data_IF_170341625513
#
_entry.id   IF_170341625513
#
_cell.length_a   1.000
_cell.length_b   1.000
_cell.length_c   1.000
_cell.angle_alpha   90.00
_cell.angle_beta   90.00
_cell.angle_gamma   90.00
#
_symmetry.space_group_name_H-M   'P 1'
#
loop_
_entity.id
_entity.type
_entity.pdbx_description
1 polymer ?
#
# COMPACT_ATOMS: atom_id res chain seq x y z
N UNK A 1 21.26 -23.44 -8.31
CA UNK A 1 21.39 -23.35 -6.79
C UNK A 1 21.55 -22.22 -6.13
N UNK A 2 21.43 -21.02 -6.53
CA UNK A 2 21.97 -19.67 -6.02
C UNK A 2 21.72 -18.43 -6.77
N UNK A 3 21.27 -18.75 -8.17
CA UNK A 3 20.98 -17.14 -8.89
C UNK A 3 19.63 -17.43 -9.03
N UNK A 4 19.04 -18.41 -8.80
CA UNK A 4 17.10 -18.49 -9.25
C UNK A 4 16.54 -18.29 -8.12
N UNK A 5 17.01 -18.21 -6.82
CA UNK A 5 17.12 -17.35 -5.55
C UNK A 5 16.89 -16.19 -5.46
N UNK A 6 17.65 -15.47 -6.64
CA UNK A 6 17.94 -13.69 -6.28
C UNK A 6 16.56 -13.37 -7.50
N UNK A 7 16.41 -13.97 -8.71
CA UNK A 7 15.60 -13.48 -9.30
C UNK A 7 14.19 -13.37 -8.85
N UNK A 8 13.94 -14.69 -7.97
CA UNK A 8 12.58 -14.76 -7.39
C UNK A 8 12.60 -13.73 -5.97
N UNK A 9 13.69 -13.49 -5.41
CA UNK A 9 13.65 -12.14 -4.74
C UNK A 9 13.83 -10.70 -5.07
N UNK A 10 13.98 -10.48 -6.06
CA UNK A 10 14.10 -9.08 -7.27
C UNK A 10 12.23 -9.35 -7.55
N UNK A 11 12.08 -10.77 -7.63
CA UNK A 11 10.29 -10.32 -8.00
C UNK A 11 9.60 -10.03 -6.75
N UNK A 12 9.37 -11.07 -6.03
CA UNK A 12 8.88 -10.35 -4.74
C UNK A 12 9.06 -8.77 -4.15
N UNK A 13 9.99 -7.93 -4.59
CA UNK A 13 9.86 -6.81 -4.22
C UNK A 13 9.68 -6.21 -5.42
N UNK A 14 9.64 -6.32 -6.13
CA UNK A 14 8.97 -5.27 -7.76
C UNK A 14 7.55 -5.45 -8.11
N UNK A 15 7.42 -6.73 -8.27
CA UNK A 15 6.23 -7.23 -8.57
C UNK A 15 4.94 -6.56 -7.94
N UNK A 16 4.82 -6.13 -6.79
CA UNK A 16 4.01 -4.75 -6.30
C UNK A 16 3.78 -3.69 -6.96
N UNK A 17 4.77 -3.39 -7.44
CA UNK A 17 5.07 -2.01 -8.18
C UNK A 17 4.54 -1.92 -9.54
N UNK A 18 4.58 -2.91 -9.89
CA UNK A 18 4.04 -3.40 -11.35
C UNK A 18 2.86 -4.00 -11.90
N UNK A 19 2.35 -5.31 -10.63
CA UNK A 19 0.90 -5.45 -10.86
C UNK A 19 -0.68 -5.04 -11.54
N UNK A 20 -0.21 -3.50 -11.35
CA UNK A 20 -1.31 -3.03 -11.44
C UNK A 20 -1.03 -2.18 -12.97
N UNK A 21 0.34 -2.36 -13.35
CA UNK A 21 0.73 -1.53 -14.69
C UNK A 21 0.76 -2.11 -16.25
N UNK A 22 -0.15 -2.06 -16.61
CA UNK A 22 -0.42 -2.87 -17.95
C UNK A 22 0.18 -2.56 -19.29
N UNK A 23 1.66 -1.69 -19.64
CA UNK A 23 1.85 -1.37 -20.36
C UNK A 23 3.65 -0.83 -19.48
N UNK A 24 4.61 -1.41 -20.98
CA UNK A 24 5.89 -0.81 -20.41
C UNK A 24 6.60 -1.36 -18.77
N UNK A 25 5.72 -2.83 -18.80
CA UNK A 25 6.79 -3.36 -17.38
C UNK A 25 8.25 -3.75 -17.96
N UNK A 26 8.93 -4.09 -18.47
CA UNK A 26 10.07 -4.26 -18.84
C UNK A 26 11.12 -3.28 -18.78
N UNK A 27 10.81 -2.04 -19.13
CA UNK A 27 10.90 -0.63 -19.56
C UNK A 27 11.12 -0.46 -17.85
N UNK A 28 10.15 -0.04 -17.04
CA UNK A 28 10.06 -0.12 -15.57
C UNK A 28 10.66 -0.76 -14.60
N UNK A 29 10.52 -2.07 -15.01
CA UNK A 29 11.34 -3.19 -13.84
C UNK A 29 13.03 -2.51 -14.05
N UNK A 30 13.65 -2.11 -15.08
CA UNK A 30 14.51 -1.71 -15.04
C UNK A 30 14.68 -0.53 -14.35
N UNK A 31 14.15 0.67 -14.70
CA UNK A 31 14.17 1.81 -13.77
C UNK A 31 14.17 1.04 -12.21
N UNK A 32 13.45 0.30 -11.40
CA UNK A 32 13.39 0.04 -10.38
C UNK A 32 14.42 -0.45 -9.84
N UNK A 33 15.04 -1.44 -10.69
CA UNK A 33 16.21 -2.69 -10.32
C UNK A 33 17.31 -1.11 -10.45
N UNK A 34 17.64 -0.02 -11.35
CA UNK A 34 18.40 0.92 -11.52
C UNK A 34 18.40 2.13 -10.42
N UNK A 35 17.48 1.86 -9.88
CA UNK A 35 16.64 3.32 -8.91
C UNK A 35 16.32 4.64 -9.65
N UNK A 36 16.33 4.08 -10.58
CA UNK A 36 16.12 5.28 -11.57
C UNK A 36 14.56 6.28 -12.07
N UNK A 37 13.57 5.75 -11.35
CA UNK A 37 12.00 5.91 -11.07
C UNK A 37 11.57 7.27 -10.78
N UNK A 38 12.79 7.78 -9.88
CA UNK A 38 13.02 9.13 -9.36
C UNK A 38 14.02 9.85 -10.06
N UNK A 39 14.91 9.69 -10.61
CA UNK A 39 15.94 9.92 -11.60
C UNK A 39 15.47 11.14 -12.32
N UNK A 40 16.42 12.07 -12.77
CA UNK A 40 16.33 13.07 -13.93
C UNK A 40 17.00 12.59 -15.23
N UNK A 41 18.18 11.83 -14.92
CA UNK A 41 18.98 11.81 -15.87
C UNK A 41 18.48 10.48 -17.07
N UNK A 42 17.99 8.91 -15.51
CA UNK A 42 17.94 7.38 -16.71
C UNK A 42 18.52 6.80 -17.26
N UNK A 43 19.79 7.42 -16.91
CA UNK A 43 20.70 6.94 -17.62
C UNK A 43 21.62 5.50 -18.03
N UNK A 44 21.16 4.48 -16.91
CA UNK A 44 21.36 3.17 -17.08
C UNK A 44 20.25 2.94 -17.30
N UNK A 45 18.67 3.26 -17.52
CA UNK A 45 17.43 2.77 -17.96
C UNK A 45 17.46 3.01 -19.59
N UNK A 46 18.07 4.27 -19.94
CA UNK A 46 18.30 4.66 -21.03
C UNK A 46 19.39 3.86 -22.06
N UNK A 47 20.39 3.40 -21.81
CA UNK A 47 21.66 2.45 -21.98
C UNK A 47 20.91 1.16 -22.38
N UNK A 48 20.29 1.04 -21.35
CA UNK A 48 19.63 -0.86 -21.84
C UNK A 48 18.35 -0.57 -22.93
N UNK A 49 17.27 0.17 -22.43
CA UNK A 49 16.43 0.13 -23.12
C UNK A 49 16.41 1.12 -25.02
N UNK A 50 17.09 1.67 -24.79
CA UNK A 50 17.45 2.49 -26.09
C UNK A 50 18.41 1.39 -26.82
N UNK A 51 19.78 1.36 -26.55
CA UNK A 51 19.68 -0.63 -27.23
C UNK A 51 19.31 -1.48 -27.24
N UNK A 52 18.12 -1.84 -26.73
CA UNK A 52 17.27 -3.01 -26.99
C UNK A 52 15.48 -2.44 -27.83
N UNK A 53 15.59 -1.23 -27.79
CA UNK A 53 14.56 -0.60 -28.64
C UNK A 53 13.18 -1.08 -27.22
N UNK A 54 13.51 -0.80 -26.15
CA UNK A 54 12.32 -1.05 -25.35
C UNK A 54 11.82 -0.21 -25.01
N UNK A 55 10.51 0.10 -24.96
CA UNK A 55 9.73 1.57 -24.97
C UNK A 55 8.92 1.23 -23.44
N UNK A 56 8.81 2.23 -23.03
CA UNK A 56 8.22 2.80 -21.66
C UNK A 56 6.32 2.54 -22.09
N UNK A 57 6.11 2.54 -23.52
CA UNK A 57 4.61 2.41 -23.77
C UNK A 57 4.08 0.96 -24.32
N UNK A 58 4.78 0.06 -24.27
CA UNK A 58 5.29 -1.46 -25.10
C UNK A 58 3.84 -1.91 -24.22
N UNK A 59 3.03 -3.04 -25.29
CA UNK A 59 2.72 -4.09 -24.33
C UNK A 59 3.59 -5.45 -23.66
N UNK A 60 2.75 -5.91 -22.70
CA UNK A 60 3.53 -7.58 -22.59
C UNK A 60 3.89 -8.58 -23.57
N UNK A 61 3.13 -8.32 -24.87
CA UNK A 61 3.87 -9.44 -25.82
C UNK A 61 4.75 -8.60 -26.46
N UNK A 62 5.24 -7.33 -26.33
CA UNK A 62 6.11 -6.16 -26.86
C UNK A 62 7.62 -6.48 -26.04
N UNK A 63 7.56 -6.48 -25.27
CA UNK A 63 8.21 -6.57 -24.32
C UNK A 63 8.74 -8.01 -24.05
N UNK A 64 8.17 -9.11 -24.13
CA UNK A 64 8.23 -10.73 -24.24
C UNK A 64 9.08 -11.12 -25.69
N UNK A 65 8.84 -10.42 -26.77
CA UNK A 65 9.47 -10.46 -27.94
C UNK A 65 10.87 -9.84 -28.10
N UNK A 66 11.04 -8.59 -26.69
CA UNK A 66 12.27 -8.30 -26.98
C UNK A 66 12.92 -9.27 -25.90
N UNK A 67 12.92 -9.41 -25.18
CA UNK A 67 13.63 -10.34 -24.26
C UNK A 67 13.72 -12.26 -25.11
N UNK A 68 13.04 -12.67 -25.94
CA UNK A 68 12.82 -13.48 -26.59
C UNK A 68 14.36 -13.41 -28.01
N UNK A 69 14.30 -12.04 -28.66
CA UNK A 69 15.51 -11.86 -29.10
C UNK A 69 16.70 -11.70 -28.77
N UNK A 70 16.62 -10.84 -27.56
CA UNK A 70 17.88 -10.80 -26.71
C UNK A 70 18.32 -11.69 -26.41
N UNK A 71 17.88 -13.20 -25.75
CA UNK A 71 18.00 -14.29 -25.54
C UNK A 71 18.27 -15.26 -26.87
N UNK A 72 18.08 -14.85 -27.67
CA UNK A 72 18.00 -15.56 -29.13
C UNK A 72 20.16 -15.22 -29.26
N UNK A 73 20.38 -13.46 -29.36
CA UNK A 73 21.11 -13.25 -29.98
C UNK A 73 22.57 -13.37 -28.43
N UNK A 74 21.96 -13.68 -27.67
CA UNK A 74 23.31 -14.17 -26.42
C UNK A 74 23.14 -15.74 -26.29
N UNK A 75 22.14 -16.82 -26.73
CA UNK A 75 22.13 -17.89 -26.64
C UNK A 75 23.47 -18.64 -27.55
N UNK A 76 23.50 -17.95 -29.06
CA UNK A 76 24.23 -18.28 -30.00
C UNK A 76 25.94 -18.13 -29.73
N UNK A 77 25.64 -16.41 -28.87
CA UNK A 77 26.95 -16.09 -28.90
C UNK A 77 27.57 -16.43 -27.93
N UNK A 78 27.50 -17.46 -26.66
CA UNK A 78 27.77 -17.53 -25.52
C UNK A 78 29.23 -18.10 -25.60
N UNK A 79 30.11 -17.64 -24.90
CA UNK A 79 31.43 -18.52 -25.06
C UNK A 79 31.86 -19.78 -23.74
N UNK A 80 32.53 -20.76 -23.97
CA UNK A 80 31.86 -22.09 -23.29
C UNK A 80 32.50 -22.30 -22.26
N UNK A 81 33.04 -21.30 -21.33
CA UNK A 81 33.29 -21.10 -20.25
C UNK A 81 32.28 -20.76 -19.15
N UNK A 82 31.04 -20.31 -19.62
CA UNK A 82 29.35 -20.07 -19.38
C UNK A 82 28.41 -20.79 -19.33
N UNK A 83 29.06 -22.62 -19.40
CA UNK A 83 28.24 -23.42 -20.31
C UNK A 83 26.64 -24.21 -18.79
N UNK A 84 26.79 -23.44 -17.92
CA UNK A 84 26.08 -23.51 -16.66
C UNK A 84 24.71 -22.78 -16.54
N UNK A 85 24.97 -21.74 -17.79
CA UNK A 85 24.07 -20.76 -18.24
C UNK A 85 22.84 -20.58 -18.71
N UNK A 86 23.66 -21.12 -20.32
CA UNK A 86 22.68 -21.67 -21.36
C UNK A 86 21.40 -22.22 -20.80
N UNK A 87 21.62 -23.55 -20.29
CA UNK A 87 19.85 -24.21 -19.72
C UNK A 87 19.12 -23.27 -19.31
N UNK A 88 19.23 -22.53 -18.11
CA UNK A 88 18.50 -21.24 -17.55
C UNK A 88 17.62 -20.19 -19.21
N UNK A 89 18.50 -19.41 -19.81
CA UNK A 89 18.35 -19.39 -20.77
C UNK A 89 17.43 -19.63 -21.62
N UNK A 90 17.34 -20.97 -21.93
CA UNK A 90 16.91 -21.86 -22.82
C UNK A 90 15.47 -22.18 -22.16
N UNK A 91 15.66 -22.56 -20.86
CA UNK A 91 13.93 -22.59 -19.91
C UNK A 91 12.95 -21.43 -20.37
N UNK A 92 13.45 -19.98 -20.08
CA UNK A 92 13.17 -19.04 -20.79
C UNK A 92 12.87 -18.79 -21.71
N UNK A 93 13.57 -19.18 -22.89
CA UNK A 93 12.71 -19.02 -24.04
C UNK A 93 12.36 -20.09 -24.52
N UNK A 94 12.13 -21.21 -24.11
CA UNK A 94 11.29 -22.15 -24.41
C UNK A 94 9.76 -21.56 -23.38
N UNK A 95 10.03 -21.32 -22.34
CA UNK A 95 8.38 -20.48 -22.27
C UNK A 95 7.80 -19.30 -22.64
N UNK A 96 8.83 -18.86 -22.92
CA UNK A 96 8.03 -17.11 -23.36
C UNK A 96 7.46 -17.88 -25.27
N UNK A 97 8.65 -18.97 -25.98
CA UNK A 97 8.13 -18.89 -26.93
C UNK A 97 6.50 -20.26 -26.87
N UNK A 98 6.19 -20.53 -25.78
CA UNK A 98 5.12 -21.58 -25.41
C UNK A 98 4.16 -20.96 -25.13
N UNK A 99 3.82 -20.05 -24.09
CA UNK A 99 2.83 -19.32 -23.03
C UNK A 99 2.56 -18.20 -22.87
N UNK A 100 2.64 -17.19 -24.05
CA UNK A 100 2.07 -15.85 -24.40
C UNK A 100 0.46 -15.47 -24.35
N UNK A 101 0.81 -15.50 -23.06
CA UNK A 101 -0.96 -15.22 -23.21
C UNK A 101 -2.04 -16.04 -22.17
N UNK A 102 -1.23 -16.84 -21.62
CA UNK A 102 -1.82 -17.43 -20.71
C UNK A 102 -2.10 -17.29 -19.43
N UNK A 103 -1.36 -16.92 -18.54
CA UNK A 103 -1.66 -15.97 -17.33
C UNK A 103 -0.61 -14.82 -17.33
N UNK A 104 -1.68 -13.81 -16.48
CA UNK A 104 -1.31 -12.36 -16.20
C UNK A 104 0.03 -12.21 -15.20
N UNK A 105 0.35 -13.08 -14.13
CA UNK A 105 0.76 -13.23 -13.00
C UNK A 105 1.96 -13.64 -13.69
N UNK A 106 2.29 -14.73 -14.33
CA UNK A 106 3.02 -15.77 -14.86
C UNK A 106 3.80 -14.86 -15.73
N UNK A 107 3.28 -13.99 -16.93
CA UNK A 107 4.29 -12.98 -17.94
C UNK A 107 4.42 -12.14 -17.19
N UNK A 108 4.34 -11.69 -16.27
CA UNK A 108 4.71 -10.60 -15.00
C UNK A 108 6.02 -11.03 -14.53
N UNK A 109 6.05 -12.25 -13.96
CA UNK A 109 7.22 -12.16 -13.24
C UNK A 109 8.59 -12.78 -14.73
N UNK A 110 8.15 -13.51 -15.74
CA UNK A 110 9.21 -13.76 -16.66
C UNK A 110 9.76 -11.98 -17.65
N UNK A 111 8.93 -11.60 -17.50
CA UNK A 111 9.18 -9.78 -17.84
C UNK A 111 10.00 -9.74 -16.91
N UNK A 112 10.43 -9.85 -15.12
CA UNK A 112 10.84 -9.26 -14.42
C UNK A 112 12.36 -10.14 -14.21
N UNK A 113 12.34 -11.88 -14.46
CA UNK A 113 13.44 -12.29 -14.74
C UNK A 113 14.08 -12.02 -15.72
N UNK A 114 13.16 -12.02 -17.15
CA UNK A 114 14.03 -11.53 -18.02
C UNK A 114 15.11 -9.81 -17.84
N UNK A 115 14.46 -8.87 -17.14
CA UNK A 115 15.17 -7.55 -17.46
C UNK A 115 16.13 -7.59 -15.90
N UNK A 116 16.11 -8.43 -14.86
CA UNK A 116 16.99 -8.93 -14.68
C UNK A 116 18.52 -9.82 -14.86
N UNK A 117 18.17 -10.14 -16.24
CA UNK A 117 19.21 -10.86 -16.65
C UNK A 117 20.16 -9.45 -17.60
N UNK A 118 19.07 -8.65 -18.51
CA UNK A 118 19.24 -7.19 -19.03
C UNK A 118 20.09 -6.57 -18.32
N UNK A 119 20.06 -6.30 -16.98
CA UNK A 119 20.46 -5.32 -16.19
C UNK A 119 21.91 -6.32 -15.43
N UNK A 120 21.50 -7.89 -15.37
CA UNK A 120 22.65 -8.51 -15.15
C UNK A 120 23.03 -8.74 -13.32
N UNK A 121 23.25 -10.04 -13.11
CA UNK A 121 23.26 -10.09 -11.64
C UNK A 121 23.90 -9.21 -10.48
N UNK A 122 24.58 -8.78 -11.10
CA UNK A 122 25.57 -7.86 -9.88
C UNK A 122 24.95 -6.62 -9.47
N UNK A 123 24.25 -6.18 -10.63
CA UNK A 123 22.65 -4.77 -10.22
C UNK A 123 21.87 -5.81 -9.42
N UNK A 124 21.37 -6.80 -9.45
CA UNK A 124 20.11 -7.35 -8.98
C UNK A 124 20.60 -7.75 -7.23
N UNK A 125 21.84 -8.20 -7.03
CA UNK A 125 22.40 -8.37 -6.04
C UNK A 125 22.65 -7.06 -5.50
N UNK A 126 23.01 -6.22 -5.68
CA UNK A 126 23.16 -4.46 -5.23
C UNK A 126 21.28 -3.72 -5.32
N UNK A 127 20.63 -4.01 -5.86
CA UNK A 127 19.13 -3.85 -5.71
C UNK A 127 18.68 -4.08 -4.39
N UNK A 128 18.56 -5.51 -4.05
CA UNK A 128 18.39 -6.67 -3.28
C UNK A 128 19.40 -6.08 -1.66
N UNK A 129 20.27 -5.42 -1.98
CA UNK A 129 21.27 -5.45 -0.56
C UNK A 129 20.81 -3.98 0.21
N UNK A 130 20.52 -2.88 -1.11
CA UNK A 130 20.37 -1.70 -0.73
C UNK A 130 18.65 -1.86 -0.19
N UNK A 131 18.06 -2.58 -0.57
CA UNK A 131 16.32 -2.23 -0.06
C UNK A 131 16.50 -3.12 0.92
N UNK A 132 17.18 -3.96 1.29
CA UNK A 132 17.54 -4.60 2.72
C UNK A 132 18.21 -3.91 3.85
N UNK A 133 19.06 -2.68 3.38
CA UNK A 133 19.55 -1.59 3.76
C UNK A 133 18.66 -0.67 4.83
N UNK A 134 17.97 -0.28 3.37
CA UNK A 134 16.59 0.43 3.66
C UNK A 134 15.56 -0.02 4.56
N UNK A 135 15.18 -1.01 4.42
CA UNK A 135 14.41 -2.23 5.40
C UNK A 135 14.83 -1.57 6.72
N UNK A 136 16.11 -2.74 7.02
CA UNK A 136 17.05 -1.90 8.22
C UNK A 136 16.93 -0.68 9.06
N UNK A 137 16.89 0.18 8.30
CA UNK A 137 17.09 1.52 8.30
C UNK A 137 15.47 2.33 8.69
N UNK A 138 14.69 1.90 8.29
CA UNK A 138 13.10 1.68 8.65
C UNK A 138 13.14 0.82 9.96
N UNK A 139 13.37 -0.11 10.62
CA UNK A 139 13.23 -1.06 11.94
C UNK A 139 14.19 -0.16 12.87
N UNK A 140 15.63 0.09 12.26
CA UNK A 140 16.18 0.91 12.99
C UNK A 140 15.99 1.76 13.78
N UNK A 141 15.01 2.81 12.84
CA UNK A 141 14.25 4.46 12.90
C UNK A 141 13.00 4.14 14.18
N UNK A 142 12.70 2.77 13.68
CA UNK A 142 11.08 2.73 14.07
C UNK A 142 11.48 2.14 15.47
N UNK A 143 12.79 1.57 16.10
CA UNK A 143 13.22 1.13 17.15
C UNK A 143 13.91 2.09 18.18
N UNK A 144 14.63 3.31 17.33
CA UNK A 144 15.13 4.63 18.02
C UNK A 144 13.72 4.88 18.23
N UNK A 145 12.91 5.57 17.23
CA UNK A 145 12.02 6.74 18.03
C UNK A 145 11.04 5.97 19.55
N UNK A 146 11.21 3.90 19.29
CA UNK A 146 10.68 3.64 20.33
C UNK A 146 11.48 3.74 21.53
N UNK A 147 12.73 3.83 21.77
CA UNK A 147 13.58 3.71 22.44
C UNK A 147 13.62 5.32 22.94
N UNK A 148 13.45 6.22 22.22
CA UNK A 148 13.45 7.54 22.85
C UNK A 148 11.75 7.74 23.08
N UNK A 149 10.74 7.26 22.78
CA UNK A 149 9.87 7.63 23.75
C UNK A 149 9.96 6.29 25.01
N UNK A 150 10.54 5.17 25.50
CA UNK A 150 11.39 4.99 26.45
C UNK A 150 12.08 5.31 27.51
N UNK A 151 12.64 6.56 26.73
CA UNK A 151 13.33 7.00 27.79
C UNK A 151 12.94 8.83 27.84
N UNK A 152 11.70 9.01 27.14
CA UNK A 152 11.15 10.66 27.48
C UNK A 152 10.23 10.41 28.59
N UNK A 153 9.87 11.09 29.34
CA UNK A 153 8.89 11.00 30.22
C UNK A 153 7.26 10.42 29.99
N UNK A 154 6.25 9.84 30.59
CA UNK A 154 5.37 8.74 29.71
C UNK A 154 4.53 8.87 28.98
N UNK A 155 4.64 8.93 27.75
CA UNK A 155 4.07 9.37 26.18
C UNK A 155 3.15 9.59 26.78
N UNK A 156 2.30 10.85 26.66
CA UNK A 156 0.86 11.35 27.22
C UNK A 156 0.09 10.33 26.06
N UNK A 157 -1.23 9.59 26.62
CA UNK A 157 -2.27 9.06 25.73
C UNK A 157 -2.21 9.75 24.65
N UNK A 158 -1.98 8.78 23.17
CA UNK A 158 -2.22 9.44 22.19
C UNK A 158 -3.38 9.29 21.84
N UNK A 159 -3.89 10.52 21.67
CA UNK A 159 -5.98 10.96 21.58
C UNK A 159 -5.95 9.64 20.24
N UNK A 160 -7.02 9.17 20.34
CA UNK A 160 -7.43 8.31 19.31
C UNK A 160 -8.79 9.03 18.81
N UNK A 161 -9.09 8.98 17.46
CA UNK A 161 -10.81 9.35 17.54
C UNK A 161 -11.29 8.30 16.60
N UNK A 162 -12.78 7.62 17.00
CA UNK A 162 -13.41 7.13 16.57
C UNK A 162 -14.45 8.09 15.70
N UNK A 163 -14.15 8.03 14.27
CA UNK A 163 -15.28 8.10 12.96
C UNK A 163 -16.31 7.35 12.82
N UNK A 164 -17.62 7.81 12.98
CA UNK A 164 -18.83 6.84 13.04
C UNK A 164 -19.56 7.67 12.25
N UNK A 165 -20.63 7.49 10.87
CA UNK A 165 -21.60 7.90 9.91
C UNK A 165 -22.95 6.89 10.61
N UNK A 166 -23.62 7.99 10.96
CA UNK A 166 -25.09 7.40 11.25
C UNK A 166 -26.25 7.88 11.06
N UNK A 167 -27.54 7.69 11.46
CA UNK A 167 -28.49 8.27 11.09
C UNK A 167 -28.82 9.72 11.54
N UNK A 168 -29.19 10.46 11.49
CA UNK A 168 -29.88 12.08 11.55
C UNK A 168 -30.90 11.77 13.34
N UNK A 169 -31.13 10.69 13.13
CA UNK A 169 -32.22 10.33 14.72
C UNK A 169 -31.24 9.85 15.48
N UNK A 170 -30.14 9.55 15.39
CA UNK A 170 -29.69 9.02 16.57
C UNK A 170 -28.61 10.14 16.89
N UNK A 171 -28.32 11.16 15.96
CA UNK A 171 -27.18 12.18 16.38
C UNK A 171 -27.92 13.26 16.91
N UNK A 172 -29.20 13.97 16.22
CA UNK A 172 -29.88 14.83 16.80
C UNK A 172 -30.26 15.17 18.24
N UNK A 173 -29.60 14.02 19.10
CA UNK A 173 -30.06 13.88 20.63
C UNK A 173 -28.30 14.54 20.94
N UNK A 174 -27.20 14.71 20.26
CA UNK A 174 -25.85 14.72 20.57
C UNK A 174 -25.27 16.09 20.48
N UNK A 175 -24.66 16.52 21.05
CA UNK A 175 -23.81 18.03 21.32
C UNK A 175 -22.53 18.21 21.83
N UNK A 176 -21.63 18.87 21.09
CA UNK A 176 -20.31 18.81 20.43
C UNK A 176 -19.79 19.28 21.86
N UNK A 177 -18.41 18.89 22.29
CA UNK A 177 -17.84 19.12 23.57
C UNK A 177 -18.47 18.46 24.68
N UNK A 178 -19.71 17.44 24.25
CA UNK A 178 -19.97 17.24 25.54
C UNK A 178 -19.07 15.60 25.77
N UNK A 179 -19.09 15.21 27.07
CA UNK A 179 -18.66 14.11 27.56
C UNK A 179 -19.82 13.07 27.40
N UNK A 180 -19.14 12.17 26.90
CA UNK A 180 -20.31 10.39 26.53
C UNK A 180 -19.93 9.36 27.45
N UNK A 181 -20.23 8.74 27.92
CA UNK A 181 -19.92 7.51 28.53
C UNK A 181 -19.83 6.17 27.50
N UNK A 182 -19.29 5.07 27.89
CA UNK A 182 -19.06 4.09 27.19
C UNK A 182 -20.81 3.17 26.53
N UNK A 183 -21.69 3.42 27.16
CA UNK A 183 -22.73 2.65 26.99
C UNK A 183 -23.61 3.87 25.68
N UNK A 184 -23.43 4.61 26.27
CA UNK A 184 -23.67 5.80 24.51
C UNK A 184 -22.87 5.88 23.66
N UNK A 185 -21.74 5.38 23.68
CA UNK A 185 -20.82 5.18 22.56
C UNK A 185 -20.72 4.01 21.88
N UNK A 186 -21.17 2.55 22.07
CA UNK A 186 -22.28 1.48 22.09
C UNK A 186 -23.29 1.97 20.94
N UNK A 187 -24.06 2.29 21.57
CA UNK A 187 -25.43 2.61 21.14
C UNK A 187 -25.39 3.50 20.00
N UNK A 188 -24.46 4.29 19.62
CA UNK A 188 -24.21 5.13 18.13
C UNK A 188 -23.59 4.08 17.48
N UNK A 189 -22.31 3.13 17.96
CA UNK A 189 -21.88 1.99 16.95
C UNK A 189 -22.54 1.14 16.42
N UNK A 190 -23.81 0.76 17.37
CA UNK A 190 -24.82 -0.02 16.84
C UNK A 190 -25.73 0.13 16.33
N UNK A 191 -26.30 1.86 15.50
CA UNK A 191 -26.74 2.13 14.00
C UNK A 191 -25.59 2.91 13.63
N UNK A 192 -24.19 2.42 13.52
CA UNK A 192 -23.47 3.24 12.77
C UNK A 192 -23.36 2.79 11.48
N UNK A 193 -23.75 2.76 9.94
CA UNK A 193 -23.61 2.61 8.99
C UNK A 193 -22.21 2.51 8.24
N UNK A 194 -21.15 3.06 8.56
CA UNK A 194 -19.69 3.76 8.38
C UNK A 194 -18.86 3.86 9.24
N UNK A 195 -17.55 3.27 9.95
CA UNK A 195 -16.65 3.68 10.61
C UNK A 195 -14.93 3.91 10.49
N UNK A 196 -14.07 4.41 11.06
CA UNK A 196 -13.19 4.51 11.45
C UNK A 196 -12.28 4.95 12.36
N UNK A 197 -11.51 3.59 13.24
CA UNK A 197 -10.83 4.28 14.34
C UNK A 197 -9.36 4.68 14.17
N UNK A 198 -8.88 5.61 14.13
CA UNK A 198 -7.21 6.56 14.16
C UNK A 198 -6.62 7.15 14.90
N UNK A 199 -5.73 7.88 14.84
CA UNK A 199 -5.22 8.67 15.54
C UNK A 199 -5.88 10.47 14.83
N UNK A 200 -5.75 11.07 16.39
CA UNK A 200 -6.57 12.35 16.10
C UNK A 200 -5.96 13.12 14.94
N UNK A 201 -4.57 12.81 14.27
CA UNK A 201 -3.53 13.85 13.35
C UNK A 201 -4.60 12.95 12.13
N UNK A 202 -4.78 12.17 12.06
CA UNK A 202 -4.98 11.55 10.92
C UNK A 202 -6.89 11.09 10.51
N UNK A 203 -7.21 11.94 11.70
CA UNK A 203 -9.17 11.73 11.73
C UNK A 203 -9.08 13.16 10.61
N UNK A 204 -8.49 14.18 11.46
CA UNK A 204 -8.34 15.74 10.72
C UNK A 204 -8.21 15.87 9.03
N UNK A 205 -7.49 14.86 8.69
CA UNK A 205 -7.35 14.56 7.28
C UNK A 205 -8.15 13.96 6.89
N UNK A 206 -9.00 12.87 6.80
CA UNK A 206 -10.09 12.04 6.61
C UNK A 206 -11.15 12.90 6.40
N UNK A 207 -11.12 13.73 7.63
CA UNK A 207 -12.40 14.66 7.71
C UNK A 207 -12.40 15.83 6.67
N UNK A 208 -11.61 16.18 5.89
CA UNK A 208 -11.54 17.12 5.21
C UNK A 208 -11.84 16.61 3.73
N UNK A 209 -11.78 15.02 3.72
CA UNK A 209 -11.78 14.03 2.27
C UNK A 209 -13.38 14.27 1.97
N UNK A 210 -14.01 14.96 3.08
CA UNK A 210 -15.49 14.45 3.21
C UNK A 210 -16.49 15.72 2.48
N UNK A 211 -17.20 15.73 2.04
CA UNK A 211 -18.66 16.78 1.97
C UNK A 211 -19.52 16.86 2.89
N UNK A 212 -19.27 17.73 3.89
CA UNK A 212 -19.61 18.23 5.24
C UNK A 212 -21.03 19.58 4.72
N UNK A 213 -21.70 19.55 5.63
CA UNK A 213 -22.24 20.13 5.48
C UNK A 213 -22.78 21.42 6.89
N UNK A 214 -23.24 22.54 7.51
CA UNK A 214 -23.71 22.68 8.55
C UNK A 214 -25.37 23.41 8.51
N UNK A 215 -25.87 22.17 8.33
CA UNK A 215 -27.22 22.09 8.11
C UNK A 215 -27.58 21.63 9.72
N UNK A 216 -28.62 22.16 10.17
CA UNK A 216 -29.54 21.40 11.66
C UNK A 216 -29.98 20.33 11.20
N UNK A 217 -29.60 19.32 12.26
CA UNK A 217 -29.26 17.86 12.35
C UNK A 217 -30.59 17.68 13.08
N UNK A 218 -32.06 17.70 12.21
CA UNK A 218 -33.75 17.30 12.21
C UNK A 218 -33.56 15.60 12.89
N UNK A 219 -34.16 15.68 13.36
CA UNK A 219 -34.48 13.74 13.84
C UNK A 219 -35.28 13.11 13.11
N UNK A 220 -35.87 13.57 12.18
CA UNK A 220 -36.94 12.94 11.29
C UNK A 220 -35.83 13.08 9.57
N UNK A 221 -34.85 13.85 9.38
CA UNK A 221 -34.10 13.81 8.65
C UNK A 221 -33.68 11.74 7.98
N UNK A 222 -33.52 11.74 6.68
CA UNK A 222 -32.97 10.60 6.60
C UNK A 222 -31.34 10.84 5.95
N UNK A 223 -30.80 11.59 5.91
CA UNK A 223 -29.82 11.94 6.22
C UNK A 223 -29.03 11.45 7.05
N UNK A 224 -27.69 11.02 6.31
CA UNK A 224 -26.34 10.34 6.97
C UNK A 224 -25.60 11.67 8.15
N UNK A 225 -25.18 11.61 9.15
CA UNK A 225 -24.28 12.45 10.03
C UNK A 225 -22.57 12.08 10.13
N UNK A 226 -21.81 12.89 10.15
CA UNK A 226 -20.60 12.70 10.28
C UNK A 226 -20.41 13.11 11.87
N UNK A 227 -19.77 12.02 13.02
CA UNK A 227 -19.48 11.80 14.11
C UNK A 227 -18.12 11.55 14.56
N UNK A 228 -17.94 12.90 15.49
CA UNK A 228 -16.29 12.56 15.55
C UNK A 228 -16.11 12.21 16.94
N UNK A 229 -15.58 10.99 17.56
CA UNK A 229 -15.24 10.95 19.30
C UNK A 229 -13.78 10.79 19.39
N UNK A 230 -13.47 11.69 20.31
CA UNK A 230 -12.06 11.16 20.59
C UNK A 230 -11.96 10.88 21.86
N UNK A 231 -11.11 9.84 22.80
CA UNK A 231 -10.92 9.24 23.43
C UNK A 231 -9.66 9.45 23.87
N UNK A 232 -9.78 9.92 25.57
CA UNK A 232 -8.38 10.74 25.80
C UNK A 232 -7.61 9.35 26.17
N UNK A 233 -8.05 8.42 26.73
CA UNK A 233 -6.63 7.00 26.65
C UNK A 233 -7.66 5.84 27.05
N UNK A 234 -6.77 4.50 25.94
CA UNK A 234 -7.10 3.38 25.99
C UNK A 234 -7.84 3.20 24.75
N UNK A 235 -7.88 4.17 23.75
CA UNK A 235 -8.64 3.68 22.45
C UNK A 235 -7.55 3.17 21.24
N UNK A 236 -6.80 2.93 22.00
CA UNK A 236 -5.06 2.55 20.53
C UNK A 236 -5.52 1.11 20.09
N UNK A 237 -6.38 0.22 21.38
CA UNK A 237 -6.66 -1.26 20.60
C UNK A 237 -7.52 -1.15 19.47
N UNK A 238 -8.40 0.09 19.37
CA UNK A 238 -9.40 0.26 18.56
C UNK A 238 -8.95 0.67 17.15
N UNK A 239 -7.89 1.14 16.99
CA UNK A 239 -6.64 1.11 15.46
C UNK A 239 -7.15 -0.26 14.65
N UNK A 240 -7.11 0.27 13.68
CA UNK A 240 -7.39 -1.38 12.46
C UNK A 240 -8.41 -2.36 12.68
N UNK A 241 -9.20 -2.35 13.54
CA UNK A 241 -10.76 -2.79 13.25
C UNK A 241 -11.58 -2.68 12.43
N UNK A 242 -11.89 -3.52 12.11
CA UNK A 242 -12.25 -3.87 10.62
C UNK A 242 -14.34 -3.89 10.72
N UNK A 243 -14.87 -4.27 11.61
CA UNK A 243 -15.83 -4.80 11.98
C UNK A 243 -16.54 -4.02 13.54
N UNK A 244 -17.66 -3.79 13.38
CA UNK A 244 -18.74 -2.75 14.29
C UNK A 244 -18.55 -3.93 15.95
N UNK A 245 -18.38 -5.25 15.29
CA UNK A 245 -18.41 -6.15 16.79
C UNK A 245 -17.05 -5.99 17.71
N UNK A 246 -15.94 -6.39 16.74
CA UNK A 246 -14.28 -6.03 16.68
C UNK A 246 -14.29 -4.70 17.52
N UNK A 247 -14.87 -3.48 17.07
CA UNK A 247 -14.57 -2.31 17.76
C UNK A 247 -15.68 -2.06 19.21
N UNK A 248 -16.94 -2.52 19.30
CA UNK A 248 -17.51 -2.65 20.30
C UNK A 248 -17.02 -3.16 21.62
N UNK A 249 -16.91 -4.41 21.01
CA UNK A 249 -16.02 -5.48 22.34
C UNK A 249 -14.73 -4.87 22.38
N UNK A 250 -14.04 -4.32 21.99
CA UNK A 250 -12.46 -2.99 22.58
C UNK A 250 -12.52 -2.03 23.11
N UNK A 251 -14.05 -1.20 23.03
CA UNK A 251 -13.97 -0.13 23.68
C UNK A 251 -13.81 0.32 25.29
N UNK A 252 -12.95 0.68 25.48
CA UNK A 252 -12.30 1.13 26.78
C UNK A 252 -13.74 1.52 28.03
N UNK A 253 -14.04 0.77 28.95
CA UNK A 253 -14.98 0.70 29.72
C UNK A 253 -15.03 2.09 30.86
N UNK A 254 -13.70 2.53 31.04
CA UNK A 254 -13.52 3.63 32.22
C UNK A 254 -12.61 4.95 30.82
N UNK A 255 -12.80 4.89 29.60
CA UNK A 255 -12.75 6.02 29.16
C UNK A 255 -13.27 7.43 28.80
N UNK A 256 -12.72 8.70 29.02
CA UNK A 256 -13.59 9.67 28.41
C UNK A 256 -13.88 9.95 27.21
N UNK A 257 -15.06 10.02 26.28
CA UNK A 257 -15.07 9.71 25.10
C UNK A 257 -15.71 11.32 24.82
N UNK A 258 -15.12 12.22 23.83
CA UNK A 258 -15.74 13.57 24.14
C UNK A 258 -15.88 13.52 22.25
N UNK A 259 -16.82 14.00 22.57
CA UNK A 259 -17.59 14.67 21.10
C UNK A 259 -17.02 15.53 20.23
N UNK A 260 -16.13 15.83 19.16
CA UNK A 260 -15.12 17.17 19.15
C UNK A 260 -15.63 17.24 17.51
N UNK A 261 -16.97 16.26 16.39
CA UNK A 261 -17.52 17.01 15.39
C UNK A 261 -18.43 16.17 15.57
N UNK A 262 -19.70 16.92 14.65
CA UNK A 262 -21.09 16.39 14.48
C UNK A 262 -21.46 17.34 13.27
N UNK A 263 -21.82 17.01 12.15
CA UNK A 263 -22.18 17.56 10.73
C UNK A 263 -23.00 16.51 9.92
N UNK A 264 -23.73 17.20 9.21
CA UNK A 264 -24.41 16.48 8.52
C UNK A 264 -24.05 16.00 6.75
N UNK A 265 -23.63 14.99 6.27
CA UNK A 265 -22.90 14.60 5.13
C UNK A 265 -24.09 14.99 4.16
N UNK A 266 -23.77 15.62 2.76
CA UNK A 266 -24.21 15.90 1.81
C UNK A 266 -24.26 14.65 1.17
N UNK A 267 -22.97 13.76 0.61
CA UNK A 267 -23.71 12.31 0.27
C UNK A 267 -22.31 11.14 0.70
N UNK A 268 -22.20 10.59 0.11
CA UNK A 268 -21.39 9.58 0.52
C UNK A 268 -19.46 9.57 0.02
N UNK A 269 -19.44 10.87 -0.33
CA UNK A 269 -18.11 10.65 -0.68
C UNK A 269 -17.15 10.93 0.48
N UNK A 270 -15.84 10.73 -0.15
CA UNK A 270 -14.53 10.53 0.71
C UNK A 270 -14.63 8.87 1.87
N UNK A 271 -15.71 8.28 1.89
CA UNK A 271 -16.04 7.33 2.62
C UNK A 271 -14.80 6.44 2.69
N UNK A 272 -13.90 6.46 1.71
CA UNK A 272 -13.05 5.06 0.60
C UNK A 272 -11.85 4.83 1.83
N UNK A 273 -12.12 5.20 3.22
CA UNK A 273 -10.93 5.05 4.41
C UNK A 273 -11.90 4.07 5.28
N UNK A 274 -13.28 4.42 5.50
CA UNK A 274 -14.35 4.00 6.29
C UNK A 274 -14.34 2.78 5.90
N UNK A 275 -14.31 1.47 7.24
CA UNK A 275 -15.30 0.09 7.27
C UNK A 275 -16.82 0.84 7.03
N UNK A 276 -17.22 0.15 6.18
CA UNK A 276 -18.97 -0.20 5.83
C UNK A 276 -19.21 -1.12 6.47
N UNK A 277 -19.98 -1.02 7.28
CA UNK A 277 -21.12 -2.35 8.27
C UNK A 277 -22.15 -3.11 7.16
#
# INVERSE_FOLDING_TARGET
MAKDHIYDRVFEKVYPYVQTQGRGILYKVIQIIHREEKSKSQEETRKICDYLDIKSNANKKEDLKKLDKFLIENIENYHPFVRKGKGFLAEIRNWISSNIGDDEMVETKWIIIGACILVGVGVCIKYLEEEKQKQRERERNLDQNRRQQESSPPPSPTPVSLCLIVPASIASTLKTDRLLNASRVEEIVDHTSYFLCTTSKKAGLYEQDLELTNEDILPDSQREVYIRINLSDGGKNLIDKTTRYALKSNLPDNAEFTLKQLACLKDLSGLQKFNRV
#
